data_IF_575860478782
#
_entry.id   IF_575860478782
#
_cell.length_a   1.000
_cell.length_b   1.000
_cell.length_c   1.000
_cell.angle_alpha   90.00
_cell.angle_beta   90.00
_cell.angle_gamma   90.00
#
_symmetry.space_group_name_H-M   'P 1'
#
loop_
_entity.id
_entity.type
_entity.pdbx_description
1 polymer ?
#
# COMPACT_ATOMS: atom_id res chain seq x y z
N UNK A 1 -3.41 -38.58 46.87
CA UNK A 1 -2.81 -38.17 45.09
C UNK A 1 -3.18 -37.49 44.58
N UNK A 2 -4.67 -37.41 45.07
CA UNK A 2 -6.29 -36.84 44.08
C UNK A 2 -6.39 -34.99 44.40
N UNK A 3 -5.94 -34.50 45.50
CA UNK A 3 -5.72 -32.93 46.06
C UNK A 3 -4.98 -32.10 45.26
N UNK A 4 -3.89 -33.15 44.93
CA UNK A 4 -2.68 -32.57 44.12
C UNK A 4 -2.82 -31.74 42.63
N UNK A 5 -3.44 -32.86 42.23
CA UNK A 5 -3.74 -33.22 40.50
C UNK A 5 -4.83 -31.94 40.91
N UNK A 6 -5.91 -31.51 41.51
CA UNK A 6 -7.14 -30.44 41.71
C UNK A 6 -5.98 -29.28 41.85
N UNK A 7 -5.17 -29.06 42.62
CA UNK A 7 -4.33 -27.70 43.02
C UNK A 7 -3.51 -27.17 41.40
N UNK A 8 -3.29 -28.32 40.97
CA UNK A 8 -2.57 -27.86 39.33
C UNK A 8 -3.34 -27.61 38.80
N UNK A 9 -4.83 -28.33 38.62
CA UNK A 9 -5.42 -27.83 37.41
C UNK A 9 -6.36 -26.25 37.82
N UNK A 10 -6.78 -26.19 39.02
CA UNK A 10 -6.93 -24.58 39.52
C UNK A 10 -6.06 -23.56 39.63
N UNK A 11 -4.55 -23.56 39.41
CA UNK A 11 -3.37 -22.96 39.32
C UNK A 11 -3.02 -22.74 37.98
N UNK A 12 -3.45 -24.12 36.90
CA UNK A 12 -3.48 -23.66 35.64
C UNK A 12 -4.59 -22.56 34.89
N UNK A 13 -5.73 -22.71 35.28
CA UNK A 13 -6.54 -21.94 35.23
C UNK A 13 -6.46 -20.50 35.49
N UNK A 14 -6.01 -20.64 36.69
CA UNK A 14 -5.67 -19.25 37.21
C UNK A 14 -4.68 -18.30 36.56
N UNK A 15 -3.41 -19.14 35.83
CA UNK A 15 -2.52 -18.43 35.02
C UNK A 15 -3.14 -18.23 33.42
N UNK A 16 -4.30 -18.81 33.19
CA UNK A 16 -4.68 -18.82 31.52
C UNK A 16 -5.59 -17.64 31.60
N UNK A 17 -6.40 -17.59 32.85
CA UNK A 17 -7.25 -16.25 33.26
C UNK A 17 -6.31 -14.63 33.18
N UNK A 18 -5.33 -14.71 34.07
CA UNK A 18 -4.71 -13.91 33.79
C UNK A 18 -3.95 -13.91 32.91
N UNK A 19 -3.05 -14.38 31.83
CA UNK A 19 -3.01 -14.26 30.85
C UNK A 19 -4.01 -13.59 29.48
N UNK A 20 -4.76 -13.93 29.68
CA UNK A 20 -6.23 -12.89 29.07
C UNK A 20 -6.18 -12.24 29.40
N UNK A 21 -6.40 -11.73 30.62
CA UNK A 21 -7.05 -10.58 31.36
C UNK A 21 -5.98 -9.63 30.79
N UNK A 22 -4.48 -9.62 31.23
CA UNK A 22 -3.37 -9.08 30.78
C UNK A 22 -3.37 -8.97 29.62
N UNK A 23 -3.57 -9.97 28.85
CA UNK A 23 -2.87 -9.59 27.26
C UNK A 23 -4.16 -9.82 26.42
N UNK A 24 -5.31 -9.67 26.60
CA UNK A 24 -6.56 -9.76 25.97
C UNK A 24 -6.72 -8.72 24.91
N UNK A 25 -6.60 -7.75 25.90
CA UNK A 25 -7.09 -6.72 24.87
C UNK A 25 -5.60 -6.26 23.67
N UNK A 26 -4.77 -6.83 23.49
CA UNK A 26 -3.71 -6.68 22.47
C UNK A 26 -4.46 -7.78 21.30
N UNK A 27 -4.90 -8.74 21.59
CA UNK A 27 -5.38 -9.23 20.59
C UNK A 27 -6.50 -9.04 20.36
N UNK A 28 -7.71 -8.39 21.31
CA UNK A 28 -8.85 -7.36 20.03
C UNK A 28 -8.09 -6.06 19.42
N UNK A 29 -6.81 -5.53 19.89
CA UNK A 29 -6.51 -4.47 18.76
C UNK A 29 -5.71 -5.53 17.60
N UNK A 30 -4.96 -6.26 18.13
CA UNK A 30 -4.23 -7.08 16.66
C UNK A 30 -5.62 -7.46 15.85
N UNK A 31 -6.78 -7.79 16.19
CA UNK A 31 -8.43 -8.69 15.33
C UNK A 31 -8.40 -7.47 14.92
N UNK A 32 -8.62 -6.11 15.56
CA UNK A 32 -9.30 -4.85 15.09
C UNK A 32 -8.79 -4.05 14.28
N UNK A 33 -7.45 -3.84 14.35
CA UNK A 33 -6.56 -3.02 13.49
C UNK A 33 -6.34 -3.45 12.20
N UNK A 34 -6.53 -2.14 11.09
CA UNK A 34 -6.77 -2.49 9.70
C UNK A 34 -5.54 -2.72 9.32
N UNK A 35 -6.00 -4.35 8.76
CA UNK A 35 -4.88 -4.86 8.42
C UNK A 35 -4.17 -4.34 7.10
N UNK A 36 -3.11 -4.05 6.74
CA UNK A 36 -2.15 -3.08 5.67
C UNK A 36 -2.74 -3.49 4.23
N UNK A 37 -3.56 -2.85 3.98
CA UNK A 37 -4.39 -3.29 2.51
C UNK A 37 -3.77 -3.84 1.56
N UNK A 38 -3.74 -5.56 1.43
CA UNK A 38 -2.81 -5.94 0.12
C UNK A 38 -2.85 -5.00 -0.73
N UNK A 39 -1.69 -5.71 -1.50
CA UNK A 39 -1.59 -4.90 -3.02
C UNK A 39 -2.61 -5.99 -4.18
N UNK A 40 -3.31 -5.69 -4.62
CA UNK A 40 -3.87 -6.37 -5.79
C UNK A 40 -3.37 -7.25 -6.71
N UNK A 41 -3.52 -8.50 -6.95
CA UNK A 41 -2.55 -9.04 -8.14
C UNK A 41 -2.45 -8.20 -8.79
N UNK A 42 -3.01 -7.20 -9.10
CA UNK A 42 -2.29 -6.43 -10.88
C UNK A 42 -1.57 -5.06 -10.19
N UNK A 43 -1.84 -5.09 -9.51
CA UNK A 43 -0.71 -3.86 -8.14
C UNK A 43 0.35 -4.76 -8.25
N UNK A 44 0.65 -5.77 -7.98
CA UNK A 44 1.99 -6.25 -7.84
C UNK A 44 2.58 -6.70 -8.82
N UNK A 45 2.16 -7.40 -10.05
CA UNK A 45 1.98 -7.37 -11.36
C UNK A 45 2.95 -6.00 -11.73
N UNK A 46 2.46 -4.78 -11.76
CA UNK A 46 2.73 -3.31 -12.24
C UNK A 46 3.81 -3.10 -11.67
N UNK A 47 3.54 -3.00 -10.38
CA UNK A 47 5.00 -2.87 -8.92
C UNK A 47 6.01 -3.69 -10.11
N UNK A 48 6.28 -4.85 -10.01
CA UNK A 48 6.82 -5.23 -10.30
C UNK A 48 8.00 -5.60 -11.50
N UNK A 49 6.99 -5.05 -12.16
CA UNK A 49 7.35 -4.56 -13.72
C UNK A 49 7.81 -3.52 -14.03
N UNK A 50 7.41 -2.45 -13.23
CA UNK A 50 8.27 -0.64 -13.20
C UNK A 50 9.52 -1.05 -12.17
N UNK A 51 9.35 -1.86 -10.80
CA UNK A 51 10.76 -1.92 -10.48
C UNK A 51 11.51 -2.70 -11.16
N UNK A 52 11.45 -3.74 -12.57
CA UNK A 52 12.63 -4.20 -13.00
C UNK A 52 12.82 -3.44 -14.04
N UNK A 53 11.75 -2.33 -14.89
CA UNK A 53 12.27 -1.57 -15.81
C UNK A 53 12.79 -0.26 -15.76
N UNK A 54 12.96 0.30 -14.27
CA UNK A 54 13.57 1.59 -13.87
C UNK A 54 14.92 0.88 -12.79
N UNK A 55 14.54 -0.75 -12.43
CA UNK A 55 15.78 -1.04 -11.71
C UNK A 55 15.58 -0.52 -10.32
N UNK A 56 14.48 -0.18 -9.55
CA UNK A 56 14.54 0.30 -8.20
C UNK A 56 14.44 -0.37 -7.23
N UNK A 57 14.25 -0.27 -5.92
CA UNK A 57 14.27 -1.15 -4.81
C UNK A 57 12.94 -1.34 -4.03
N UNK A 58 12.37 -0.15 -4.13
CA UNK A 58 10.71 -0.26 -3.48
C UNK A 58 9.64 0.52 -4.10
N UNK A 59 8.83 -0.19 -4.48
CA UNK A 59 7.15 0.59 -5.06
C UNK A 59 6.14 0.41 -3.68
N UNK A 60 5.57 1.62 -3.62
CA UNK A 60 4.41 1.11 -2.56
C UNK A 60 3.61 2.52 -3.02
N UNK A 61 2.30 2.35 -2.19
CA UNK A 61 1.00 2.96 -2.51
C UNK A 61 0.57 3.09 -1.56
N UNK A 62 -0.17 4.51 -1.57
CA UNK A 62 -1.24 5.21 -0.86
C UNK A 62 -2.42 5.99 -1.41
N UNK A 63 -3.65 5.67 -0.69
CA UNK A 63 -3.64 4.98 0.28
C UNK A 63 -3.61 3.44 0.69
N UNK A 64 -3.16 2.74 1.69
CA UNK A 64 -2.99 1.09 1.87
C UNK A 64 -4.26 0.66 2.12
N UNK A 65 -5.31 1.42 2.33
CA UNK A 65 -6.57 0.87 2.90
C UNK A 65 -7.88 1.45 2.31
N UNK A 66 -9.53 0.45 2.21
CA UNK A 66 -10.26 1.26 1.90
C UNK A 66 -9.96 1.68 -0.06
N UNK A 67 -9.47 0.91 -0.76
CA UNK A 67 -9.28 1.34 -2.28
C UNK A 67 -10.80 0.94 -2.99
N UNK A 68 -11.12 -0.07 -2.80
CA UNK A 68 -12.43 -1.06 -3.03
C UNK A 68 -13.86 -0.16 -3.05
N UNK A 69 -13.60 0.88 -2.01
CA UNK A 69 -14.97 1.66 -1.77
C UNK A 69 -14.53 2.49 -0.87
N UNK A 70 -13.78 3.86 -1.06
CA UNK A 70 -13.06 5.31 -0.59
C UNK A 70 -14.34 5.69 -0.44
N UNK A 71 -14.51 6.90 1.38
CA UNK A 71 -15.44 7.64 2.01
C UNK A 71 -15.26 8.76 1.22
N UNK A 72 -14.50 9.24 0.64
CA UNK A 72 -14.34 10.34 -0.32
C UNK A 72 -13.53 10.57 -1.58
N UNK A 73 -13.39 11.60 -2.73
CA UNK A 73 -12.45 11.16 -3.54
C UNK A 73 -11.04 11.38 -2.55
N UNK A 74 -10.62 10.64 -3.60
CA UNK A 74 -8.92 10.30 -3.10
C UNK A 74 -7.63 10.59 -3.93
N UNK A 75 -6.84 10.50 -3.77
CA UNK A 75 -5.29 10.49 -4.54
C UNK A 75 -4.66 9.18 -4.86
N UNK A 76 -4.76 8.75 -5.72
CA UNK A 76 -3.86 7.11 -5.61
C UNK A 76 -2.17 7.75 -5.90
N UNK A 77 -1.85 7.48 -4.86
CA UNK A 77 -0.29 8.07 -4.55
C UNK A 77 0.41 6.42 -5.28
N UNK A 78 1.96 6.94 -5.90
CA UNK A 78 2.91 5.55 -6.06
C UNK A 78 3.97 6.29 -5.67
N UNK A 79 4.80 5.63 -4.51
CA UNK A 79 6.23 6.14 -4.30
C UNK A 79 7.43 5.32 -4.78
N UNK A 80 7.95 5.60 -5.29
CA UNK A 80 9.19 4.81 -5.59
C UNK A 80 10.78 5.46 -5.16
N UNK A 81 11.09 4.22 -4.54
CA UNK A 81 12.32 4.62 -4.09
C UNK A 81 13.64 3.87 -4.63
N UNK A 82 14.72 4.98 -3.98
CA UNK A 82 16.27 4.13 -4.70
C UNK A 82 16.05 4.32 -6.37
N UNK A 83 15.59 5.21 -6.99
CA UNK A 83 15.49 6.09 -8.01
C UNK A 83 17.63 6.44 -8.70
N UNK A 84 18.31 6.29 -9.46
CA UNK A 84 19.21 6.88 -9.65
C UNK A 84 18.97 7.62 -10.68
N UNK A 85 18.83 8.72 -10.43
CA UNK A 85 18.48 10.42 -11.24
C UNK A 85 19.36 10.59 -12.61
N UNK A 86 20.33 10.12 -12.48
CA UNK A 86 21.60 11.01 -12.75
C UNK A 86 21.48 10.22 -13.89
N UNK A 87 21.02 9.27 -14.58
CA UNK A 87 20.56 8.47 -15.70
C UNK A 87 19.58 8.95 -16.23
N UNK A 88 18.66 9.17 -15.84
CA UNK A 88 17.04 9.38 -16.29
C UNK A 88 16.95 11.06 -16.99
N UNK A 89 16.95 10.75 -18.55
CA UNK A 89 16.81 12.41 -18.90
C UNK A 89 15.61 13.21 -18.72
N UNK A 90 14.33 12.23 -18.19
CA UNK A 90 13.42 13.01 -18.12
C UNK A 90 12.19 11.79 -16.76
N UNK A 91 12.49 12.61 -15.64
CA UNK A 91 11.41 12.15 -14.68
C UNK A 91 9.90 12.29 -14.90
N UNK A 92 9.70 13.40 -15.59
CA UNK A 92 8.47 13.93 -15.82
C UNK A 92 7.36 12.54 -16.77
N UNK A 93 8.33 12.41 -17.64
CA UNK A 93 8.11 11.47 -18.90
C UNK A 93 7.92 9.71 -18.37
N UNK A 94 8.86 9.43 -17.47
CA UNK A 94 8.61 8.44 -16.82
C UNK A 94 7.28 8.03 -15.93
N UNK A 95 7.24 9.28 -15.18
CA UNK A 95 5.94 9.38 -14.22
C UNK A 95 4.94 9.48 -14.64
N UNK A 96 4.61 9.90 -16.09
CA UNK A 96 3.54 10.01 -16.67
C UNK A 96 3.24 8.63 -17.21
N UNK A 97 4.35 8.26 -17.87
CA UNK A 97 4.19 6.48 -18.15
C UNK A 97 3.57 5.39 -16.74
N UNK A 98 4.36 5.41 -16.32
CA UNK A 98 3.66 5.08 -14.68
C UNK A 98 2.30 5.20 -14.91
N UNK A 99 1.60 6.50 -14.59
CA UNK A 99 0.74 6.87 -14.16
C UNK A 99 -0.39 6.42 -15.56
N UNK A 100 -0.19 6.23 -16.76
CA UNK A 100 -0.95 5.88 -17.43
C UNK A 100 -0.61 4.05 -17.87
N UNK A 101 0.22 3.69 -17.76
CA UNK A 101 0.17 2.32 -17.35
C UNK A 101 -0.84 1.66 -15.95
N UNK A 102 -0.79 2.35 -14.68
CA UNK A 102 -1.49 2.46 -13.55
C UNK A 102 -3.04 2.71 -13.99
N UNK A 103 -3.15 4.08 -14.60
CA UNK A 103 -4.65 3.82 -15.10
C UNK A 103 -5.46 2.55 -16.02
N UNK A 104 -4.57 2.08 -16.53
CA UNK A 104 -5.47 1.30 -18.06
C UNK A 104 -4.93 -0.24 -17.26
N UNK A 105 -4.68 -0.51 -16.53
CA UNK A 105 -4.27 -1.56 -15.45
C UNK A 105 -4.92 -1.84 -14.15
N UNK A 106 -5.05 -0.89 -13.72
CA UNK A 106 -5.39 -1.11 -11.92
C UNK A 106 -7.35 -0.41 -12.67
N UNK A 107 -8.10 -1.24 -11.91
CA UNK A 107 -9.30 -1.25 -11.90
C UNK A 107 -9.95 -0.26 -10.22
N UNK A 108 -9.01 0.67 -10.33
CA UNK A 108 -9.33 1.62 -8.99
C UNK A 108 -10.93 2.35 -9.14
N UNK A 109 -11.67 2.65 -8.09
CA UNK A 109 -13.14 2.75 -7.99
C UNK A 109 -12.56 4.74 -8.14
N UNK A 110 -13.72 5.15 -8.83
CA UNK A 110 -13.96 5.97 -9.55
C UNK A 110 -13.94 7.33 -8.60
N UNK A 111 -13.49 7.44 -7.12
CA UNK A 111 -13.67 8.48 -6.30
C UNK A 111 -11.75 8.87 -6.03
N UNK A 112 -10.93 7.75 -6.57
CA UNK A 112 -9.62 7.97 -7.43
C UNK A 112 -9.55 9.07 -8.32
N UNK A 113 -9.60 9.84 -8.34
CA UNK A 113 -9.79 11.21 -9.71
C UNK A 113 -8.33 11.77 -10.54
N UNK A 114 -7.48 11.18 -9.29
CA UNK A 114 -5.92 11.39 -10.06
C UNK A 114 -5.27 10.50 -9.37
N UNK A 115 -3.78 10.96 -9.95
CA UNK A 115 -2.67 9.68 -9.73
C UNK A 115 -1.58 10.67 -9.21
N UNK A 116 -0.74 10.51 -7.88
CA UNK A 116 0.44 11.36 -7.47
C UNK A 116 1.61 10.36 -7.81
N UNK A 117 2.74 10.52 -8.07
CA UNK A 117 3.64 9.74 -8.44
C UNK A 117 4.87 10.58 -7.60
N UNK A 118 5.33 10.09 -6.90
CA UNK A 118 6.56 9.90 -6.04
C UNK A 118 7.91 9.46 -6.34
N UNK A 119 8.76 10.27 -6.74
CA UNK A 119 10.07 9.85 -7.03
C UNK A 119 11.04 9.86 -6.10
N UNK A 120 11.65 9.24 -5.31
CA UNK A 120 12.56 9.82 -4.65
C UNK A 120 13.99 9.36 -5.40
N UNK A 121 14.63 10.67 -5.82
CA UNK A 121 15.96 10.04 -6.07
C UNK A 121 16.80 9.73 -5.13
N UNK A 122 18.04 9.21 -5.11
CA UNK A 122 18.76 8.80 -4.32
C UNK A 122 20.35 9.40 -4.43
N UNK A 123 21.03 9.60 -5.69
CA UNK A 123 22.07 9.95 -5.80
C UNK A 123 21.59 12.01 -5.98
N UNK A 124 20.28 12.49 -5.34
CA UNK A 124 20.51 13.91 -5.73
C UNK A 124 19.85 13.69 -4.21
N UNK A 125 19.72 12.85 -3.36
CA UNK A 125 19.05 12.98 -1.91
C UNK A 125 17.37 13.84 -2.20
N UNK A 126 16.67 13.90 -3.52
CA UNK A 126 15.58 14.28 -3.88
C UNK A 126 14.57 14.07 -3.91
N UNK A 127 13.12 14.43 -3.63
CA UNK A 127 11.92 14.01 -4.17
C UNK A 127 11.23 15.19 -4.98
N UNK A 128 10.76 14.36 -6.05
CA UNK A 128 9.93 14.94 -7.27
C UNK A 128 8.58 14.40 -7.10
N UNK A 129 7.71 14.97 -7.73
CA UNK A 129 6.34 14.87 -7.30
C UNK A 129 5.49 15.36 -8.28
N UNK A 130 5.09 14.02 -9.09
CA UNK A 130 4.07 14.39 -10.26
C UNK A 130 3.05 14.13 -10.36
N UNK A 131 1.77 14.85 -10.60
CA UNK A 131 0.51 14.56 -10.77
C UNK A 131 -0.61 14.93 -11.96
N UNK A 132 -1.26 13.72 -12.01
CA UNK A 132 -1.97 13.27 -13.41
C UNK A 132 -3.20 13.09 -13.17
N UNK A 133 -4.14 13.81 -13.47
CA UNK A 133 -5.79 13.34 -13.42
C UNK A 133 -5.69 12.28 -14.43
N UNK A 134 -6.89 11.31 -13.84
CA UNK A 134 -7.11 10.39 -14.78
C UNK A 134 -7.92 10.01 -15.93
N UNK A 135 -9.14 11.35 -15.97
CA UNK A 135 -9.56 12.22 -16.95
C UNK A 135 -8.54 12.56 -18.28
N UNK A 136 -7.27 12.46 -17.94
CA UNK A 136 -6.29 13.30 -19.29
C UNK A 136 -5.31 12.29 -19.29
N UNK A 137 -5.00 10.65 -18.42
CA UNK A 137 -4.69 9.78 -19.14
C UNK A 137 -4.99 8.35 -19.67
N UNK A 138 -6.56 8.83 -20.10
CA UNK A 138 -7.44 8.14 -20.60
C UNK A 138 -8.01 9.08 -22.30
N UNK A 139 -6.49 8.70 -23.55
CA UNK A 139 -7.20 9.28 -24.92
C UNK A 139 -7.88 8.43 -25.32
N UNK A 140 -9.03 7.77 -24.80
CA UNK A 140 -10.06 6.79 -25.51
C UNK A 140 -11.25 6.75 -25.39
N UNK A 141 -11.57 7.56 -24.61
CA UNK A 141 -12.77 8.22 -24.56
C UNK A 141 -13.31 9.38 -25.54
N UNK A 142 -13.48 9.03 -26.46
CA UNK A 142 -13.86 9.81 -27.65
C UNK A 142 -14.72 11.31 -27.18
N UNK A 143 -14.30 12.05 -27.15
CA UNK A 143 -15.58 13.66 -27.13
C UNK A 143 -16.55 13.29 -28.53
N UNK A 144 -17.83 12.97 -27.63
CA UNK A 144 -19.03 13.16 -28.27
C UNK A 144 -19.28 14.58 -28.39
#
# INVERSE_FOLDING_TARGET
MKKNKLLLVLSFFGLIGFIIYRYGFLLILFLTSPKNGELSKEEIKLFNEIKKDINVNRIYRFPKNNISNPSDTLTYEIHIDGLKCKELNNLNLLANEIARKANNRLDLNEKFYKYDIYIFCEDLIKNYKFTFTRKKLNPNVKKI
#
